data_IF_617609575286
#
_entry.id   IF_617609575286
#
_cell.length_a   1.000
_cell.length_b   1.000
_cell.length_c   1.000
_cell.angle_alpha   90.00
_cell.angle_beta   90.00
_cell.angle_gamma   90.00
#
_symmetry.space_group_name_H-M   'P 1'
#
loop_
_entity.id
_entity.type
_entity.pdbx_description
1 polymer ?
#
# COMPACT_ATOMS: atom_id res chain seq x y z
N UNK A 1 -31.51 -35.93 8.19
CA UNK A 1 -30.81 -36.25 9.06
C UNK A 1 -29.94 -37.43 9.27
N UNK A 2 -29.38 -38.02 8.24
CA UNK A 2 -28.29 -38.46 8.41
C UNK A 2 -26.74 -37.55 7.85
N UNK A 3 -26.95 -36.60 7.75
CA UNK A 3 -25.70 -35.97 7.41
C UNK A 3 -25.20 -34.72 9.31
N UNK A 4 -26.47 -34.93 9.65
CA UNK A 4 -26.30 -33.87 10.94
C UNK A 4 -25.53 -34.22 12.08
N UNK A 5 -25.28 -36.02 12.35
CA UNK A 5 -24.52 -36.58 12.90
C UNK A 5 -23.17 -37.16 12.37
N UNK A 6 -22.66 -37.07 11.47
CA UNK A 6 -21.44 -37.17 10.51
C UNK A 6 -20.14 -36.67 11.02
N UNK A 7 -20.26 -34.87 10.90
CA UNK A 7 -19.29 -33.39 11.65
C UNK A 7 -19.06 -34.10 12.84
N UNK A 8 -19.72 -34.16 13.70
CA UNK A 8 -19.59 -34.32 15.17
C UNK A 8 -18.71 -35.40 15.48
N UNK A 9 -18.87 -36.81 15.07
CA UNK A 9 -18.33 -37.93 15.08
C UNK A 9 -17.52 -38.28 14.86
N UNK A 10 -17.06 -37.49 13.40
CA UNK A 10 -15.77 -37.20 12.47
C UNK A 10 -14.77 -36.09 13.65
N UNK A 11 -15.34 -34.78 14.20
CA UNK A 11 -14.79 -34.74 15.37
C UNK A 11 -14.43 -35.11 16.29
N UNK A 12 -15.29 -35.42 16.92
CA UNK A 12 -14.94 -36.38 18.55
C UNK A 12 -13.67 -37.59 18.07
N UNK A 13 -13.93 -37.78 16.84
CA UNK A 13 -12.81 -38.96 16.37
C UNK A 13 -11.49 -38.26 16.13
N UNK A 14 -11.45 -37.46 15.71
CA UNK A 14 -9.97 -36.40 15.67
C UNK A 14 -9.51 -35.78 16.86
N UNK A 15 -10.49 -35.78 17.78
CA UNK A 15 -10.33 -35.16 19.04
C UNK A 15 -9.65 -35.88 19.98
N UNK A 16 -10.11 -37.21 19.65
CA UNK A 16 -9.49 -38.64 20.26
C UNK A 16 -8.23 -39.07 19.77
N UNK A 17 -7.76 -38.41 18.76
CA UNK A 17 -6.76 -39.42 18.10
C UNK A 17 -5.57 -38.23 18.47
N UNK A 18 -5.68 -37.07 18.34
CA UNK A 18 -4.38 -35.71 18.61
C UNK A 18 -3.94 -36.42 19.88
N UNK A 19 -4.40 -36.47 21.15
CA UNK A 19 -3.21 -37.30 22.66
C UNK A 19 -2.46 -38.58 21.81
N UNK A 20 -3.02 -39.56 20.44
CA UNK A 20 -2.54 -40.39 20.33
C UNK A 20 -1.46 -40.54 19.17
N UNK A 21 -1.80 -39.22 18.40
CA UNK A 21 -0.91 -38.73 17.48
C UNK A 21 0.37 -38.63 18.19
N UNK A 22 0.28 -37.32 18.98
CA UNK A 22 1.32 -37.07 19.73
C UNK A 22 2.26 -38.09 20.60
N UNK A 23 1.69 -38.99 21.19
CA UNK A 23 2.70 -39.89 21.96
C UNK A 23 3.17 -41.56 20.92
N UNK A 24 2.87 -41.35 19.62
CA UNK A 24 2.97 -42.08 18.59
C UNK A 24 4.45 -41.34 17.53
N UNK A 25 3.95 -39.96 17.71
CA UNK A 25 4.97 -38.86 17.11
C UNK A 25 6.21 -39.14 17.64
N UNK A 26 6.13 -38.91 19.40
CA UNK A 26 7.21 -39.23 20.07
C UNK A 26 7.75 -40.48 20.39
N UNK A 27 7.04 -41.24 20.17
CA UNK A 27 7.65 -42.85 20.21
C UNK A 27 8.42 -42.93 18.86
N UNK A 28 7.93 -42.69 17.78
CA UNK A 28 8.45 -42.55 16.60
C UNK A 28 9.50 -41.91 16.80
N UNK A 29 10.42 -41.09 17.30
CA UNK A 29 10.84 -40.21 17.13
C UNK A 29 12.28 -40.30 17.98
N UNK A 30 11.82 -41.39 18.98
CA UNK A 30 13.02 -42.32 19.70
C UNK A 30 13.50 -43.43 19.34
N UNK A 31 13.19 -44.00 18.01
CA UNK A 31 13.21 -45.03 17.49
C UNK A 31 13.68 -44.87 16.01
N UNK A 32 14.07 -43.69 15.56
CA UNK A 32 14.80 -42.93 14.07
C UNK A 32 16.16 -43.31 14.46
N UNK A 33 16.93 -44.54 14.05
CA UNK A 33 18.18 -44.18 13.42
C UNK A 33 18.89 -42.98 13.30
N UNK A 34 19.84 -42.43 13.95
CA UNK A 34 20.69 -41.10 13.76
C UNK A 34 21.45 -41.09 12.15
N UNK A 35 21.09 -41.08 11.13
CA UNK A 35 21.37 -40.90 10.11
C UNK A 35 22.36 -39.63 9.77
N UNK A 36 23.28 -39.28 9.25
CA UNK A 36 24.60 -38.79 8.91
C UNK A 36 24.20 -37.45 8.20
N UNK A 37 24.71 -36.47 8.76
CA UNK A 37 25.15 -35.24 8.21
C UNK A 37 24.38 -34.77 6.59
N UNK A 38 22.90 -34.62 6.34
CA UNK A 38 22.32 -34.43 5.02
C UNK A 38 20.97 -34.14 5.08
N UNK A 39 20.12 -34.68 5.93
CA UNK A 39 18.20 -34.82 6.01
C UNK A 39 18.47 -34.64 7.57
N UNK A 40 18.17 -33.29 8.04
CA UNK A 40 17.43 -33.30 9.44
C UNK A 40 15.92 -33.21 9.11
N UNK A 41 15.73 -34.34 9.31
CA UNK A 41 13.85 -34.37 8.86
C UNK A 41 13.23 -33.30 10.56
N UNK A 42 12.75 -32.00 9.96
CA UNK A 42 12.28 -30.90 11.31
C UNK A 42 11.69 -31.71 12.62
N UNK A 43 12.05 -32.03 13.65
CA UNK A 43 11.20 -32.60 14.65
C UNK A 43 9.97 -31.67 15.08
N UNK A 44 9.34 -30.78 14.70
CA UNK A 44 8.61 -30.40 15.29
C UNK A 44 7.23 -31.13 14.49
N UNK A 45 6.06 -31.14 15.39
CA UNK A 45 5.08 -31.87 15.87
C UNK A 45 4.03 -31.26 14.49
N UNK A 46 4.26 -30.01 14.19
CA UNK A 46 3.92 -29.64 12.50
C UNK A 46 4.08 -30.17 11.47
N UNK A 47 5.00 -30.37 11.53
CA UNK A 47 5.41 -31.09 10.47
C UNK A 47 5.15 -32.88 10.17
N UNK A 48 5.08 -33.08 10.98
CA UNK A 48 4.76 -34.79 11.16
C UNK A 48 2.87 -34.79 10.85
N UNK A 49 2.60 -33.54 11.26
CA UNK A 49 1.11 -33.69 11.02
C UNK A 49 1.06 -32.86 9.40
N UNK A 50 1.76 -32.23 9.13
CA UNK A 50 1.42 -31.86 7.65
C UNK A 50 2.01 -32.91 6.76
N UNK A 51 2.87 -33.71 6.63
CA UNK A 51 2.76 -35.25 5.83
C UNK A 51 1.94 -36.49 6.03
N UNK A 52 1.75 -36.78 7.20
CA UNK A 52 0.56 -37.50 7.45
C UNK A 52 -0.94 -37.00 6.90
N UNK A 53 -0.79 -35.94 7.02
CA UNK A 53 -2.38 -35.54 6.69
C UNK A 53 -2.69 -34.94 5.29
N UNK A 54 -1.40 -34.77 4.63
CA UNK A 54 -0.98 -34.21 3.43
C UNK A 54 -1.48 -32.98 3.32
N UNK A 55 -1.58 -32.11 4.46
CA UNK A 55 -1.91 -30.47 4.32
C UNK A 55 -1.03 -29.48 4.90
N UNK A 56 -0.88 -28.42 4.48
CA UNK A 56 -0.02 -27.24 4.52
C UNK A 56 0.92 -27.31 5.48
N UNK A 57 1.92 -26.71 5.46
CA UNK A 57 2.73 -26.41 6.89
C UNK A 57 1.71 -25.13 7.68
N UNK A 58 1.37 -24.36 7.14
CA UNK A 58 0.82 -23.48 7.40
C UNK A 58 -0.43 -23.93 8.43
N UNK A 59 -1.01 -24.64 7.79
CA UNK A 59 -2.59 -25.34 8.72
C UNK A 59 -1.73 -26.29 9.71
N UNK A 60 -0.87 -26.90 9.37
CA UNK A 60 -0.63 -28.33 10.53
C UNK A 60 0.04 -27.43 11.49
N UNK A 61 0.42 -26.32 11.30
CA UNK A 61 1.22 -25.12 12.31
C UNK A 61 -0.11 -24.53 13.32
N UNK A 62 -1.04 -23.82 12.56
CA UNK A 62 -2.40 -23.13 12.77
C UNK A 62 -3.03 -25.08 13.77
N UNK A 63 -3.63 -26.06 13.54
CA UNK A 63 -3.72 -27.52 14.14
C UNK A 63 -3.12 -27.40 15.61
N UNK A 64 -1.86 -27.55 15.58
CA UNK A 64 -0.94 -27.31 16.55
C UNK A 64 -1.35 -26.83 17.70
N UNK A 65 -1.20 -25.06 17.01
CA UNK A 65 -1.74 -24.26 18.02
C UNK A 65 -3.25 -24.02 18.91
N UNK A 66 -4.14 -24.29 18.20
CA UNK A 66 -5.54 -24.76 18.49
C UNK A 66 -5.89 -25.44 19.66
N UNK A 67 -4.85 -26.68 19.05
CA UNK A 67 -5.00 -28.08 19.98
C UNK A 67 -4.19 -27.41 21.11
N UNK A 68 -2.84 -26.98 21.17
CA UNK A 68 -2.45 -26.10 22.58
C UNK A 68 -3.44 -25.28 23.53
N UNK A 69 -4.70 -24.64 23.02
CA UNK A 69 -5.26 -23.65 23.36
C UNK A 69 -6.52 -24.67 23.92
N UNK A 70 -6.94 -25.62 23.09
CA UNK A 70 -8.48 -25.80 23.24
C UNK A 70 -8.35 -27.87 23.97
N UNK A 71 -7.13 -27.85 24.65
CA UNK A 71 -7.16 -29.63 24.97
C UNK A 71 -6.40 -29.46 26.49
N UNK A 72 -6.65 -29.99 27.07
CA UNK A 72 -6.38 -30.07 28.73
C UNK A 72 -4.93 -30.42 28.74
N UNK A 73 -4.57 -29.39 29.95
CA UNK A 73 -2.72 -29.10 29.63
C UNK A 73 -2.62 -29.90 31.02
N UNK A 74 -1.54 -29.88 31.15
CA UNK A 74 -0.48 -30.74 32.41
C UNK A 74 0.38 -29.58 33.32
N UNK A 75 0.36 -29.62 34.39
CA UNK A 75 1.34 -28.81 34.95
C UNK A 75 2.88 -30.00 34.95
N UNK A 76 3.89 -29.40 35.59
CA UNK A 76 5.05 -29.29 35.61
C UNK A 76 5.45 -30.45 36.53
N UNK A 77 4.15 -30.95 37.72
CA UNK A 77 4.02 -32.04 38.49
C UNK A 77 3.40 -33.45 37.88
N UNK A 78 2.50 -33.37 36.68
CA UNK A 78 1.96 -34.27 35.95
C UNK A 78 0.40 -33.94 36.21
N UNK A 79 -0.24 -32.75 36.86
CA UNK A 79 -1.51 -32.79 37.61
C UNK A 79 -2.18 -32.10 36.19
N UNK A 80 -3.31 -32.49 35.89
CA UNK A 80 -4.58 -32.41 34.74
C UNK A 80 -4.54 -30.86 35.08
N UNK A 81 -4.85 -29.79 34.16
CA UNK A 81 -4.88 -28.47 33.88
C UNK A 81 -6.16 -28.52 33.21
N UNK A 82 -6.85 -27.36 33.11
CA UNK A 82 -8.03 -26.87 32.08
C UNK A 82 -7.55 -26.57 31.01
N UNK A 83 -7.99 -26.37 29.66
CA UNK A 83 -7.67 -25.62 28.55
C UNK A 83 -7.61 -24.12 28.72
N UNK A 84 -6.60 -23.59 27.82
CA UNK A 84 -6.23 -22.04 28.06
C UNK A 84 -7.47 -21.19 28.14
N UNK A 85 -8.60 -21.82 26.99
CA UNK A 85 -9.34 -21.51 26.51
C UNK A 85 -10.48 -22.51 26.93
N UNK A 86 -11.20 -22.35 28.33
CA UNK A 86 -12.05 -22.96 28.31
C UNK A 86 -12.92 -22.78 28.12
N UNK A 87 -13.89 -21.85 27.92
CA UNK A 87 -15.34 -21.80 27.25
C UNK A 87 -15.11 -22.50 26.07
N UNK A 88 -14.23 -21.52 25.28
CA UNK A 88 -14.13 -21.56 23.47
C UNK A 88 -13.75 -23.16 23.66
N UNK A 89 -12.95 -24.22 24.15
CA UNK A 89 -13.11 -25.68 24.49
C UNK A 89 -14.39 -26.60 24.57
N UNK A 90 -15.19 -26.11 25.45
CA UNK A 90 -16.08 -26.66 25.34
C UNK A 90 -17.20 -26.43 24.39
N UNK A 91 -17.27 -24.98 24.14
CA UNK A 91 -18.20 -24.84 22.68
C UNK A 91 -17.52 -25.37 21.28
N UNK A 92 -16.45 -25.60 21.28
CA UNK A 92 -15.50 -26.41 20.03
C UNK A 92 -15.83 -27.37 20.48
N UNK A 93 -15.61 -28.32 21.21
CA UNK A 93 -15.97 -30.03 21.58
C UNK A 93 -17.52 -30.27 21.39
N UNK A 94 -18.16 -29.46 21.20
CA UNK A 94 -19.77 -29.24 21.48
C UNK A 94 -20.03 -29.21 19.89
N UNK A 95 -19.31 -29.06 19.11
CA UNK A 95 -19.41 -28.37 17.39
C UNK A 95 -20.15 -27.19 17.25
N UNK A 96 -20.47 -26.53 18.37
CA UNK A 96 -21.35 -25.20 18.26
C UNK A 96 -20.05 -24.25 17.66
N UNK A 97 -18.70 -24.13 17.58
CA UNK A 97 -18.04 -23.42 16.96
C UNK A 97 -17.09 -23.90 15.62
N UNK A 98 -17.00 -23.49 14.94
CA UNK A 98 -16.08 -23.62 13.73
C UNK A 98 -14.76 -22.32 13.69
N UNK A 99 -13.90 -23.22 12.50
CA UNK A 99 -12.59 -22.44 12.68
C UNK A 99 -12.64 -20.63 12.89
N UNK A 100 -13.48 -20.30 11.88
CA UNK A 100 -13.79 -18.96 11.78
C UNK A 100 -14.08 -18.16 12.94
N UNK A 101 -14.83 -18.94 14.34
CA UNK A 101 -15.30 -18.33 14.84
C UNK A 101 -14.08 -18.19 16.29
N UNK A 102 -13.31 -19.28 16.35
CA UNK A 102 -12.16 -19.69 16.75
C UNK A 102 -10.97 -18.70 16.42
N UNK A 103 -11.22 -18.44 15.39
CA UNK A 103 -10.04 -17.48 14.67
C UNK A 103 -10.23 -15.81 15.45
N UNK A 104 -11.78 -15.34 15.29
CA UNK A 104 -12.35 -14.31 15.86
C UNK A 104 -12.08 -14.22 17.34
N UNK A 105 -12.27 -14.99 18.02
CA UNK A 105 -11.64 -15.59 19.46
C UNK A 105 -10.38 -15.32 19.70
N UNK A 106 -9.31 -15.99 19.27
CA UNK A 106 -8.06 -15.58 19.10
C UNK A 106 -7.29 -14.60 19.23
N UNK A 107 -8.07 -14.04 17.94
CA UNK A 107 -7.31 -12.75 17.44
C UNK A 107 -7.87 -11.52 18.83
N UNK A 108 -9.09 -11.51 19.34
CA UNK A 108 -9.57 -10.57 20.26
C UNK A 108 -9.06 -10.93 21.22
N UNK A 109 -7.98 -12.07 21.88
CA UNK A 109 -7.44 -12.08 23.16
C UNK A 109 -5.55 -11.62 22.92
N UNK A 110 -5.71 -12.16 21.60
CA UNK A 110 -4.22 -11.48 21.11
C UNK A 110 -4.13 -10.03 21.50
N UNK A 111 -5.26 -9.80 21.25
CA UNK A 111 -4.97 -7.96 21.10
C UNK A 111 -5.44 -7.46 22.11
N UNK A 112 -5.78 -8.08 23.39
CA UNK A 112 -6.03 -7.43 24.82
C UNK A 112 -4.78 -6.97 24.92
N UNK A 113 -4.50 -5.94 25.74
CA UNK A 113 -3.65 -5.12 26.32
C UNK A 113 -3.61 -6.12 28.09
N UNK A 114 -2.03 -6.06 28.02
CA UNK A 114 -1.43 -7.26 28.97
C UNK A 114 -2.27 -6.43 30.36
N UNK A 115 -2.70 -5.56 30.63
CA UNK A 115 -3.04 -4.16 31.48
C UNK A 115 -4.65 -5.51 32.27
N UNK A 116 -5.45 -5.87 31.35
CA UNK A 116 -6.16 -6.67 31.45
C UNK A 116 -6.38 -7.45 32.35
N UNK A 117 -7.15 -7.79 33.45
CA UNK A 117 -6.73 -8.78 34.45
C UNK A 117 -7.33 -10.43 33.70
N UNK A 118 -6.73 -11.35 34.32
CA UNK A 118 -6.69 -12.64 33.85
C UNK A 118 -7.99 -13.63 34.07
N UNK A 119 -9.10 -12.05 35.28
CA UNK A 119 -10.29 -12.90 35.49
C UNK A 119 -11.08 -12.39 34.72
N UNK A 120 -11.21 -10.97 33.52
CA UNK A 120 -11.78 -10.19 33.01
C UNK A 120 -11.30 -10.99 31.54
N UNK A 121 -10.39 -10.99 31.55
CA UNK A 121 -9.52 -12.20 29.68
C UNK A 121 -10.66 -13.64 29.96
N UNK A 122 -10.56 -14.10 31.09
CA UNK A 122 -11.32 -15.62 30.95
C UNK A 122 -12.94 -15.02 30.76
N UNK A 123 -13.25 -14.27 31.30
CA UNK A 123 -14.98 -13.72 31.53
C UNK A 123 -15.37 -13.78 29.83
N UNK A 124 -13.86 -12.70 29.35
CA UNK A 124 -14.77 -11.79 27.70
C UNK A 124 -14.42 -13.66 26.97
N UNK A 125 -13.24 -14.39 27.36
CA UNK A 125 -13.55 -15.16 26.50
C UNK A 125 -15.02 -16.17 26.70
N UNK A 126 -15.22 -16.33 27.62
CA UNK A 126 -16.53 -17.22 27.82
C UNK A 126 -17.81 -16.84 27.34
N UNK A 127 -18.14 -15.37 27.68
CA UNK A 127 -18.88 -14.56 26.61
C UNK A 127 -18.75 -14.93 25.39
N UNK A 128 -17.52 -14.27 24.55
CA UNK A 128 -17.36 -14.65 23.33
C UNK A 128 -18.03 -16.02 22.74
N UNK A 129 -17.63 -17.50 23.52
CA UNK A 129 -17.57 -18.20 23.24
C UNK A 129 -19.41 -18.95 23.20
N UNK A 130 -20.16 -18.01 23.88
CA UNK A 130 -21.33 -18.41 24.44
C UNK A 130 -22.11 -17.34 23.12
N UNK A 131 -21.47 -16.01 22.34
CA UNK A 131 -22.46 -15.62 21.84
C UNK A 131 -22.07 -16.46 20.00
N UNK A 132 -21.03 -17.01 20.71
CA UNK A 132 -20.90 -17.46 18.91
C UNK A 132 -21.75 -18.92 18.73
N UNK A 133 -22.50 -19.50 19.76
CA UNK A 133 -23.61 -20.36 19.25
C UNK A 133 -24.52 -19.68 18.91
N UNK A 134 -24.81 -18.15 18.82
CA UNK A 134 -25.97 -17.63 17.90
C UNK A 134 -25.52 -16.63 16.53
N UNK A 135 -24.49 -16.04 16.90
CA UNK A 135 -23.80 -14.89 15.73
C UNK A 135 -22.81 -15.65 15.00
N UNK A 136 -22.96 -15.16 14.02
CA UNK A 136 -22.11 -15.78 12.75
C UNK A 136 -20.29 -14.96 12.52
N UNK A 137 -19.68 -15.14 12.30
CA UNK A 137 -18.01 -15.46 12.68
C UNK A 137 -17.90 -13.58 12.29
N UNK A 138 -18.30 -12.81 11.24
CA UNK A 138 -18.14 -11.46 10.93
C UNK A 138 -19.03 -10.58 11.80
N UNK A 139 -20.89 -11.20 12.38
CA UNK A 139 -21.17 -10.55 13.85
C UNK A 139 -20.68 -10.44 14.93
N UNK A 140 -19.53 -11.97 15.32
CA UNK A 140 -18.89 -12.05 17.00
C UNK A 140 -18.03 -11.46 16.23
N UNK A 141 -17.34 -11.04 15.29
CA UNK A 141 -15.89 -10.19 15.18
C UNK A 141 -16.54 -8.57 15.98
N UNK A 142 -17.65 -8.15 15.29
CA UNK A 142 -18.57 -7.19 16.02
C UNK A 142 -18.33 -6.60 17.15
N UNK A 143 -18.79 -7.96 17.58
CA UNK A 143 -19.84 -7.77 19.30
C UNK A 143 -17.56 -7.74 20.26
N UNK A 144 -17.26 -8.73 19.49
CA UNK A 144 -15.24 -8.81 19.91
C UNK A 144 -14.62 -7.57 20.10
N UNK A 145 -14.82 -6.67 18.66
CA UNK A 145 -14.61 -5.63 18.86
C UNK A 145 -14.83 -4.16 19.77
N UNK A 146 -16.55 -4.21 20.20
CA UNK A 146 -17.00 -3.36 21.01
C UNK A 146 -16.35 -3.55 22.39
N UNK A 147 -16.38 -5.10 22.84
CA UNK A 147 -16.50 -5.62 24.06
C UNK A 147 -14.41 -5.33 24.46
N UNK A 148 -13.77 -5.43 23.54
CA UNK A 148 -12.15 -4.69 23.65
C UNK A 148 -12.42 -3.22 23.87
N UNK A 149 -12.92 -2.46 23.17
CA UNK A 149 -13.51 -0.88 23.59
C UNK A 149 -13.95 -0.65 25.25
N UNK A 150 -14.72 -1.45 25.45
CA UNK A 150 -15.20 -1.90 27.16
C UNK A 150 -14.35 -2.26 28.25
N UNK A 151 -13.38 -3.22 27.80
CA UNK A 151 -12.70 -3.67 28.81
C UNK A 151 -11.61 -2.89 28.98
N UNK A 152 -11.51 -1.74 27.81
CA UNK A 152 -9.69 -0.67 27.32
C UNK A 152 -10.48 0.44 27.18
N UNK A 153 -11.08 1.19 27.54
CA UNK A 153 -11.90 2.61 26.70
C UNK A 153 -10.98 3.36 26.45
N UNK A 154 -9.55 3.59 27.21
CA UNK A 154 -8.72 4.48 26.93
C UNK A 154 -7.32 3.76 25.88
N UNK A 155 -8.24 2.68 25.29
CA UNK A 155 -7.07 2.24 24.45
C UNK A 155 -5.59 1.53 24.72
N UNK A 156 -5.14 1.03 23.82
CA UNK A 156 -3.55 0.92 23.57
C UNK A 156 -3.12 1.89 22.96
N UNK A 157 -3.83 3.14 22.38
CA UNK A 157 -3.57 3.60 21.66
C UNK A 157 -2.57 5.45 22.24
N UNK A 158 -1.21 4.87 22.33
CA UNK A 158 -0.16 5.87 22.34
C UNK A 158 -0.49 6.64 21.03
N UNK A 159 -0.17 7.93 21.06
CA UNK A 159 -0.30 9.08 19.98
C UNK A 159 0.67 8.52 19.22
N UNK A 160 2.04 8.51 19.94
CA UNK A 160 2.98 7.95 19.20
C UNK A 160 3.13 6.59 18.13
N UNK A 161 2.55 5.45 18.83
CA UNK A 161 1.80 4.37 18.17
C UNK A 161 0.82 5.19 16.60
N UNK A 162 0.03 5.51 16.61
CA UNK A 162 -0.89 6.15 15.96
C UNK A 162 -0.08 6.61 14.66
N UNK A 163 0.71 7.76 15.05
CA UNK A 163 1.86 8.40 14.27
C UNK A 163 2.70 7.42 13.25
N UNK A 164 3.10 6.39 13.88
CA UNK A 164 3.92 5.39 13.41
C UNK A 164 3.33 4.94 12.28
N UNK A 165 2.18 4.61 12.83
CA UNK A 165 1.22 3.49 11.27
C UNK A 165 0.70 4.35 10.58
N UNK A 166 0.16 5.43 10.91
CA UNK A 166 -0.15 6.38 10.24
C UNK A 166 0.67 6.84 8.26
N UNK A 167 -0.09 6.57 7.16
CA UNK A 167 0.54 6.43 6.09
C UNK A 167 -0.74 6.26 5.14
N UNK A 168 0.18 7.09 3.83
CA UNK A 168 -0.53 6.37 2.58
C UNK A 168 0.86 5.93 1.46
N UNK A 169 -0.09 4.73 0.59
CA UNK A 169 0.80 3.96 -0.38
C UNK A 169 0.29 3.75 -1.21
N UNK A 170 1.26 3.81 -2.48
CA UNK A 170 0.53 3.22 -3.89
C UNK A 170 0.97 1.70 -3.83
N UNK A 171 0.27 0.66 -4.05
CA UNK A 171 0.61 -1.25 -3.92
C UNK A 171 0.98 -0.74 -5.35
N UNK A 172 2.64 -1.38 -5.73
CA UNK A 172 2.75 -1.77 -6.84
C UNK A 172 2.98 -0.85 -7.85
N UNK A 173 3.11 -1.18 -9.21
CA UNK A 173 3.20 -0.26 -10.41
C UNK A 173 1.46 0.05 -10.72
N UNK A 174 1.42 0.83 -11.58
CA UNK A 174 0.14 1.84 -12.24
C UNK A 174 0.08 0.29 -13.17
N UNK A 175 -1.48 0.14 -12.99
CA UNK A 175 -1.81 -1.13 -14.01
C UNK A 175 -1.70 -0.97 -15.58
N UNK A 176 -1.70 -1.86 -16.51
CA UNK A 176 -2.05 -1.36 -17.88
C UNK A 176 -3.52 -0.65 -18.43
N UNK A 177 -4.38 -0.71 -17.27
CA UNK A 177 -5.40 -0.03 -17.83
C UNK A 177 -5.57 1.39 -17.41
N UNK A 178 -4.32 1.97 -16.77
CA UNK A 178 -4.32 3.25 -16.27
C UNK A 178 -4.66 3.32 -15.26
N UNK A 179 -5.25 2.33 -13.96
CA UNK A 179 -5.59 2.34 -12.57
C UNK A 179 -4.13 2.27 -11.64
N UNK A 180 -4.35 2.68 -10.79
CA UNK A 180 -3.36 2.20 -9.31
C UNK A 180 -4.11 2.72 -8.33
N UNK A 181 -3.64 1.40 -7.46
CA UNK A 181 -4.22 1.20 -6.13
C UNK A 181 -3.50 1.54 -4.66
N UNK A 182 -4.25 2.23 -4.23
CA UNK A 182 -3.63 3.32 -2.90
C UNK A 182 -4.26 1.88 -1.60
N UNK A 183 -3.60 2.03 -0.93
CA UNK A 183 -3.53 2.05 0.92
C UNK A 183 -3.32 3.18 1.52
N UNK A 184 -4.28 3.48 2.37
CA UNK A 184 -4.30 4.41 3.24
C UNK A 184 -5.05 3.78 4.85
N UNK A 185 -3.43 3.88 5.99
CA UNK A 185 -4.02 3.91 7.23
C UNK A 185 -4.41 5.26 7.71
N UNK A 186 -5.50 5.44 8.09
CA UNK A 186 -5.87 6.58 8.52
C UNK A 186 -6.29 6.74 9.95
N UNK A 187 -5.94 7.93 10.76
CA UNK A 187 -5.96 8.54 11.95
C UNK A 187 -7.75 8.47 12.52
N UNK A 188 -7.77 7.85 13.49
CA UNK A 188 -9.73 8.26 13.72
C UNK A 188 -10.35 9.57 13.75
N UNK A 189 -9.10 10.93 13.54
CA UNK A 189 -8.95 12.07 13.02
C UNK A 189 -9.91 12.02 11.45
N UNK A 190 -8.55 11.87 10.69
CA UNK A 190 -8.53 11.90 9.38
C UNK A 190 -9.53 11.22 8.85
N UNK A 191 -10.06 10.01 9.45
CA UNK A 191 -11.51 9.00 9.30
C UNK A 191 -12.60 9.84 9.44
N UNK A 192 -13.20 10.43 10.31
CA UNK A 192 -13.62 11.67 11.31
C UNK A 192 -14.14 12.58 10.04
N UNK A 193 -12.78 12.94 10.04
CA UNK A 193 -13.28 14.37 8.73
C UNK A 193 -13.46 13.66 7.24
N UNK A 194 -12.79 12.73 6.82
CA UNK A 194 -13.57 11.84 5.74
C UNK A 194 -15.00 11.20 5.60
N UNK A 195 -15.38 10.45 6.69
CA UNK A 195 -16.40 10.20 7.08
C UNK A 195 -17.79 11.43 6.47
N UNK A 196 -17.39 12.75 7.27
CA UNK A 196 -18.19 13.93 6.93
C UNK A 196 -18.09 14.63 6.02
N UNK A 197 -16.69 14.42 5.34
CA UNK A 197 -16.46 14.82 3.82
C UNK A 197 -17.78 13.86 2.72
N UNK A 198 -17.53 12.47 2.93
CA UNK A 198 -18.31 11.86 2.10
C UNK A 198 -20.15 11.63 2.70
N UNK A 199 -20.45 11.88 3.90
CA UNK A 199 -21.92 12.08 3.81
C UNK A 199 -21.81 12.94 2.99
N UNK A 200 -21.62 14.19 2.64
CA UNK A 200 -21.98 15.19 1.39
C UNK A 200 -21.91 14.26 0.33
N UNK A 201 -20.50 14.80 -0.21
CA UNK A 201 -20.16 14.65 -1.41
C UNK A 201 -20.12 13.08 -2.05
N UNK A 202 -20.26 11.98 -1.26
CA UNK A 202 -20.58 10.98 -1.99
C UNK A 202 -21.81 10.38 -1.36
N UNK A 203 -23.03 11.24 -1.42
CA UNK A 203 -24.37 11.27 -1.59
C UNK A 203 -24.62 11.10 -2.93
N UNK A 204 -26.06 10.13 -3.01
CA UNK A 204 -26.37 9.78 -4.81
C UNK A 204 -26.40 10.81 -5.65
N UNK A 205 -26.39 11.45 -6.56
CA UNK A 205 -26.23 12.24 -7.56
C UNK A 205 -25.16 13.35 -7.51
N UNK A 206 -24.81 13.65 -6.28
CA UNK A 206 -23.57 14.48 -6.12
C UNK A 206 -21.90 13.92 -6.72
N UNK A 207 -21.27 14.81 -7.32
CA UNK A 207 -19.92 15.00 -7.66
C UNK A 207 -19.96 13.90 -8.81
N UNK A 208 -21.12 13.83 -9.35
CA UNK A 208 -21.13 12.92 -10.99
C UNK A 208 -20.18 13.28 -12.21
N UNK A 209 -18.90 12.67 -11.92
CA UNK A 209 -18.16 12.83 -13.23
C UNK A 209 -18.55 12.85 -14.68
N UNK A 210 -19.87 11.82 -15.18
CA UNK A 210 -20.04 11.34 -15.94
C UNK A 210 -21.86 12.71 -16.44
N UNK A 211 -21.67 13.42 -15.17
CA UNK A 211 -23.21 14.73 -15.78
C UNK A 211 -22.86 15.94 -16.68
N UNK A 212 -22.96 16.41 -17.70
CA UNK A 212 -22.53 17.29 -18.12
C UNK A 212 -22.46 19.20 -17.24
N UNK A 213 -22.73 18.81 -16.23
CA UNK A 213 -22.51 19.51 -15.07
C UNK A 213 -22.46 19.09 -14.01
N UNK A 214 -21.77 18.52 -13.03
CA UNK A 214 -21.20 18.04 -11.95
C UNK A 214 -21.94 18.89 -10.72
N UNK A 215 -22.97 18.42 -9.63
CA UNK A 215 -23.62 18.64 -8.68
C UNK A 215 -22.06 18.86 -7.20
N UNK A 216 -21.55 20.12 -7.28
CA UNK A 216 -21.04 19.88 -6.03
C UNK A 216 -21.17 21.26 -5.13
N UNK A 217 -22.25 22.10 -5.59
CA UNK A 217 -22.82 22.85 -4.38
C UNK A 217 -24.33 22.70 -4.36
N UNK A 218 -24.56 23.00 -3.01
CA UNK A 218 -26.34 22.45 -2.83
C UNK A 218 -26.57 21.01 -2.23
N UNK A 219 -27.85 20.51 -3.42
CA UNK A 219 -28.27 19.53 -3.48
C UNK A 219 -28.33 19.21 -4.33
N UNK A 220 -28.28 17.39 -4.78
CA UNK A 220 -28.83 16.77 -6.21
C UNK A 220 -30.45 16.81 -6.56
N UNK A 221 -31.29 16.76 -7.26
CA UNK A 221 -32.43 17.24 -7.59
C UNK A 221 -33.02 15.54 -7.00
N UNK A 222 -34.04 14.95 -6.96
CA UNK A 222 -34.35 13.64 -6.77
C UNK A 222 -33.74 12.18 -7.95
N UNK A 223 -34.42 12.88 -8.98
CA UNK A 223 -34.04 12.37 -10.29
C UNK A 223 -32.82 12.31 -10.67
N UNK A 224 -31.95 13.28 -10.48
CA UNK A 224 -30.30 12.91 -10.36
C UNK A 224 -29.76 12.01 -9.30
N UNK A 225 -30.60 12.33 -8.12
CA UNK A 225 -30.07 10.93 -6.97
C UNK A 225 -30.56 9.52 -7.26
N UNK A 226 -31.81 9.36 -7.98
CA UNK A 226 -32.41 8.00 -8.54
C UNK A 226 -31.46 7.47 -9.13
N UNK A 227 -30.90 8.30 -10.61
CA UNK A 227 -30.31 7.88 -11.69
C UNK A 227 -29.22 7.69 -11.60
N UNK A 228 -28.08 8.17 -10.33
CA UNK A 228 -27.20 7.39 -9.97
C UNK A 228 -26.63 5.79 -9.94
N UNK A 229 -26.30 5.37 -10.72
CA UNK A 229 -25.84 4.27 -10.43
C UNK A 229 -24.53 3.83 -9.98
N UNK A 230 -23.90 4.38 -9.67
CA UNK A 230 -22.44 4.69 -9.33
C UNK A 230 -22.39 3.82 -8.26
N UNK A 231 -21.97 2.93 -7.78
CA UNK A 231 -21.59 1.98 -6.49
C UNK A 231 -21.37 3.09 -5.21
N UNK A 232 -21.41 3.24 -3.59
CA UNK A 232 -20.45 3.74 -2.73
C UNK A 232 -19.39 3.84 -2.73
N UNK A 233 -18.29 3.26 -3.35
CA UNK A 233 -16.91 3.30 -3.22
C UNK A 233 -17.16 4.12 -4.64
N UNK A 234 -17.60 3.59 -5.81
CA UNK A 234 -17.31 4.86 -6.96
C UNK A 234 -17.95 6.42 -6.03
N UNK A 235 -19.07 6.55 -5.68
CA UNK A 235 -19.11 7.67 -5.21
C UNK A 235 -17.92 8.71 -4.15
N UNK A 236 -17.49 7.45 -3.22
CA UNK A 236 -16.17 8.06 -2.79
C UNK A 236 -15.04 8.47 -3.40
N UNK A 237 -14.99 7.55 -4.52
CA UNK A 237 -13.74 8.40 -5.29
C UNK A 237 -13.63 9.36 -6.02
N UNK A 238 -14.66 10.19 -6.69
CA UNK A 238 -15.38 11.14 -6.95
C UNK A 238 -15.43 11.95 -5.89
N UNK A 239 -15.85 12.08 -4.79
CA UNK A 239 -15.67 13.05 -4.07
C UNK A 239 -14.49 13.25 -3.64
N UNK A 240 -13.40 11.88 -3.55
CA UNK A 240 -11.64 12.55 -3.24
C UNK A 240 -11.23 12.92 -4.53
N UNK A 241 -12.10 13.30 -5.48
CA UNK A 241 -11.10 13.92 -6.71
C UNK A 241 -11.58 15.26 -6.55
N UNK A 242 -13.27 15.64 -6.02
CA UNK A 242 -13.79 16.81 -5.86
C UNK A 242 -12.41 18.01 -4.75
N UNK A 243 -12.32 17.08 -3.68
CA UNK A 243 -11.88 17.77 -2.72
C UNK A 243 -10.05 17.94 -3.25
N UNK A 244 -9.61 17.23 -3.93
CA UNK A 244 -7.78 17.04 -4.43
C UNK A 244 -8.21 18.21 -5.31
N UNK A 245 -8.84 18.19 -6.09
CA UNK A 245 -9.12 19.61 -7.67
C UNK A 245 -9.74 20.78 -6.83
N UNK A 246 -10.15 21.04 -5.82
CA UNK A 246 -10.62 22.14 -5.00
C UNK A 246 -9.69 22.61 -4.43
N UNK A 247 -8.48 21.96 -3.62
CA UNK A 247 -7.09 22.27 -3.26
C UNK A 247 -6.38 22.38 -4.80
N UNK A 248 -6.24 21.56 -5.64
CA UNK A 248 -5.35 22.12 -6.35
C UNK A 248 -5.21 23.45 -7.09
N UNK A 249 -6.79 23.68 -7.29
CA UNK A 249 -7.52 24.85 -7.96
C UNK A 249 -7.15 26.31 -6.93
N UNK A 250 -6.67 25.78 -5.32
CA UNK A 250 -6.37 27.35 -4.31
C UNK A 250 -5.12 28.26 -4.61
N UNK A 251 -5.13 29.62 -4.92
CA UNK A 251 -3.80 29.84 -5.54
C UNK A 251 -2.95 30.10 -4.11
N UNK A 252 -3.55 30.21 -2.86
CA UNK A 252 -3.09 30.26 -1.65
C UNK A 252 -2.04 28.88 -1.01
N UNK A 253 -1.74 27.61 -1.92
CA UNK A 253 -1.50 26.14 -1.82
C UNK A 253 -0.23 26.39 -1.51
N UNK A 254 0.47 28.07 -2.49
CA UNK A 254 1.85 28.09 -2.31
C UNK A 254 2.53 27.28 -3.28
N UNK A 255 3.76 26.78 -3.17
CA UNK A 255 4.71 26.17 -4.52
C UNK A 255 5.44 25.23 -3.72
N UNK A 256 5.75 24.07 -4.50
CA UNK A 256 6.77 22.97 -4.61
C UNK A 256 8.23 23.29 -5.43
N UNK A 257 9.36 23.42 -4.82
CA UNK A 257 10.15 23.39 -5.86
C UNK A 257 10.81 24.19 -6.56
N UNK A 258 9.88 25.39 -6.17
CA UNK A 258 9.79 26.59 -7.21
C UNK A 258 8.49 26.36 -8.13
N UNK A 259 7.59 25.78 -8.34
CA UNK A 259 6.41 25.38 -9.32
C UNK A 259 5.26 25.48 -8.29
N UNK A 260 4.33 26.29 -9.24
CA UNK A 260 2.85 25.61 -8.33
C UNK A 260 2.61 24.62 -8.30
N UNK A 261 1.75 24.25 -7.28
CA UNK A 261 1.20 22.44 -6.51
C UNK A 261 0.32 22.28 -8.03
N UNK A 262 0.37 21.77 -8.53
CA UNK A 262 -0.45 21.29 -10.41
C UNK A 262 0.39 19.87 -10.91
N UNK A 263 -0.97 20.08 -11.45
CA UNK A 263 -0.77 18.02 -12.27
C UNK A 263 0.40 18.82 -13.68
N UNK A 264 1.70 18.29 -13.96
CA UNK A 264 1.99 18.19 -14.72
C UNK A 264 2.51 16.56 -15.81
N UNK A 265 2.20 17.36 -17.11
CA UNK A 265 1.67 16.16 -18.35
C UNK A 265 2.68 16.51 -19.08
N UNK A 266 3.14 15.52 -20.08
CA UNK A 266 3.96 15.65 -21.07
C UNK A 266 3.39 14.67 -21.84
N UNK A 267 2.87 15.07 -23.60
CA UNK A 267 2.87 14.60 -24.66
C UNK A 267 3.26 14.74 -25.58
N UNK A 268 3.00 14.53 -26.49
CA UNK A 268 3.45 14.86 -28.40
C UNK A 268 2.41 15.87 -28.64
N UNK A 269 2.54 16.67 -29.65
CA UNK A 269 1.62 17.54 -30.46
C UNK A 269 0.94 16.49 -31.21
N UNK A 270 1.52 15.39 -31.97
CA UNK A 270 0.90 14.49 -32.96
C UNK A 270 -0.09 13.45 -31.99
N UNK A 271 -0.25 13.33 -30.76
CA UNK A 271 -0.73 12.32 -29.84
C UNK A 271 -2.08 13.54 -29.59
N UNK A 272 -1.67 14.38 -29.35
CA UNK A 272 -2.75 15.50 -28.84
C UNK A 272 -3.53 15.70 -29.72
N UNK A 273 -2.90 16.11 -31.18
CA UNK A 273 -4.15 16.17 -32.15
C UNK A 273 -4.92 14.93 -32.62
N UNK A 274 -4.03 13.80 -32.54
CA UNK A 274 -5.12 12.63 -32.70
C UNK A 274 -5.70 12.43 -31.81
N UNK A 275 -5.94 12.82 -30.23
CA UNK A 275 -6.51 12.15 -29.01
C UNK A 275 -6.14 10.99 -28.88
N UNK A 276 -5.03 10.34 -29.19
CA UNK A 276 -4.70 8.83 -29.35
C UNK A 276 -3.33 9.42 -28.04
N UNK A 277 -3.14 7.63 -27.51
CA UNK A 277 -2.01 7.46 -26.49
C UNK A 277 -2.11 8.00 -25.36
N UNK A 278 -0.96 8.46 -24.27
CA UNK A 278 -0.81 8.73 -23.00
C UNK A 278 0.18 9.66 -23.44
N UNK A 279 0.08 10.52 -22.40
CA UNK A 279 0.26 11.43 -21.11
C UNK A 279 1.42 10.67 -20.24
N UNK A 280 3.04 11.12 -20.23
CA UNK A 280 3.45 10.94 -19.02
C UNK A 280 3.57 11.92 -17.82
N UNK A 281 3.00 11.92 -16.74
CA UNK A 281 3.04 12.70 -15.57
C UNK A 281 4.30 12.86 -14.72
N UNK A 282 4.51 14.01 -14.34
CA UNK A 282 5.66 14.42 -13.76
C UNK A 282 5.96 13.73 -12.28
N UNK A 283 4.77 12.63 -11.99
CA UNK A 283 4.87 11.33 -10.88
C UNK A 283 5.42 10.34 -11.66
N UNK A 284 5.92 10.29 -13.10
CA UNK A 284 6.04 8.84 -13.61
C UNK A 284 4.98 7.76 -14.19
N UNK A 285 3.64 8.51 -13.73
CA UNK A 285 2.22 7.37 -14.21
C UNK A 285 1.85 8.03 -15.79
N UNK A 286 1.36 7.34 -16.12
CA UNK A 286 0.11 7.39 -17.49
C UNK A 286 -1.23 8.17 -17.52
N UNK A 287 -1.14 9.03 -17.89
CA UNK A 287 -2.64 9.54 -18.17
C UNK A 287 -3.29 9.39 -19.44
N UNK A 288 -4.41 8.69 -19.28
CA UNK A 288 -4.70 8.70 -21.28
C UNK A 288 -4.98 10.00 -21.76
N UNK A 289 -5.31 9.95 -22.60
CA UNK A 289 -5.14 11.47 -23.36
C UNK A 289 -6.55 12.16 -23.02
N UNK A 290 -7.76 11.15 -23.13
CA UNK A 290 -9.25 11.75 -22.96
C UNK A 290 -9.23 12.35 -21.62
N UNK A 291 -8.46 11.83 -20.52
CA UNK A 291 -7.87 11.91 -19.51
C UNK A 291 -7.53 13.80 -19.50
N UNK A 292 -6.29 13.83 -20.05
CA UNK A 292 -5.38 14.57 -20.42
C UNK A 292 -6.51 16.00 -20.62
N UNK A 293 -7.27 15.91 -22.20
CA UNK A 293 -7.93 16.58 -22.62
C UNK A 293 -9.05 17.36 -21.94
N UNK A 294 -9.45 16.14 -20.90
CA UNK A 294 -10.87 17.02 -19.96
C UNK A 294 -10.10 17.95 -18.46
N UNK A 295 -8.86 16.91 -18.18
CA UNK A 295 -8.43 17.76 -17.07
C UNK A 295 -8.56 19.22 -17.62
N UNK A 296 -7.25 19.15 -18.67
CA UNK A 296 -6.75 20.65 -19.44
C UNK A 296 -7.80 21.44 -19.54
N UNK A 297 -9.71 21.37 -20.18
CA UNK A 297 -10.52 22.35 -20.24
C UNK A 297 -10.75 23.09 -19.08
N UNK A 298 -10.14 23.17 -18.11
CA UNK A 298 -9.92 24.22 -16.92
C UNK A 298 -9.00 24.08 -16.60
N UNK A 299 -7.78 24.18 -17.23
CA UNK A 299 -6.30 24.13 -16.65
C UNK A 299 -5.08 25.40 -16.96
N UNK A 300 -4.95 26.12 -16.22
CA UNK A 300 -3.86 26.94 -17.00
C UNK A 300 -2.91 26.13 -17.89
N UNK A 301 -2.62 26.52 -18.82
CA UNK A 301 -1.43 25.71 -20.19
C UNK A 301 -0.35 26.13 -19.97
N UNK A 302 0.80 25.32 -19.66
CA UNK A 302 2.12 25.98 -20.56
C UNK A 302 2.65 25.42 -21.95
N UNK A 303 2.73 25.81 -22.88
CA UNK A 303 3.86 24.93 -23.57
C UNK A 303 4.79 25.29 -24.06
N UNK A 304 5.21 23.85 -23.75
CA UNK A 304 7.12 24.03 -23.93
C UNK A 304 7.09 23.45 -25.69
N UNK A 305 7.30 24.14 -26.60
CA UNK A 305 8.01 23.36 -27.77
C UNK A 305 9.66 23.12 -28.29
N UNK A 306 9.87 21.72 -28.79
CA UNK A 306 10.92 21.61 -28.75
C UNK A 306 11.62 21.17 -30.17
N UNK A 307 12.95 21.76 -30.22
CA UNK A 307 12.73 21.72 -31.61
C UNK A 307 13.55 20.48 -32.28
N UNK A 308 12.61 19.47 -32.92
CA UNK A 308 12.89 18.08 -33.56
C UNK A 308 14.43 17.71 -34.09
N UNK A 309 15.34 18.74 -34.11
CA UNK A 309 16.68 18.67 -34.60
C UNK A 309 17.69 18.49 -33.26
N UNK A 310 16.88 19.27 -32.12
CA UNK A 310 18.44 19.83 -31.19
C UNK A 310 17.88 19.29 -29.77
N UNK A 311 16.45 18.90 -29.64
CA UNK A 311 16.27 18.67 -28.43
C UNK A 311 16.21 19.71 -27.43
N UNK A 312 16.76 21.10 -27.79
CA UNK A 312 16.98 21.97 -27.34
C UNK A 312 15.72 22.85 -26.83
N UNK A 313 15.99 23.04 -25.38
CA UNK A 313 14.25 23.80 -25.12
C UNK A 313 15.26 25.09 -25.42
N UNK A 314 14.32 26.29 -24.94
CA UNK A 314 14.13 27.74 -24.86
C UNK A 314 15.58 28.03 -24.18
N UNK A 315 16.68 29.45 -24.15
CA UNK A 315 17.10 29.71 -23.52
C UNK A 315 16.80 30.26 -22.60
N UNK A 316 16.96 30.73 -21.41
CA UNK A 316 16.19 31.73 -20.40
C UNK A 316 17.51 32.37 -19.87
N UNK A 317 19.14 32.14 -20.20
CA UNK A 317 19.74 33.36 -19.68
C UNK A 317 20.70 33.26 -18.45
N UNK A 318 21.34 33.80 -17.94
CA UNK A 318 22.24 33.42 -16.65
C UNK A 318 22.09 34.67 -15.65
N UNK A 319 20.50 34.66 -15.19
CA UNK A 319 20.35 35.99 -14.42
C UNK A 319 20.50 35.14 -12.86
N UNK A 320 19.69 33.98 -12.47
CA UNK A 320 19.98 33.32 -11.53
C UNK A 320 20.89 32.19 -11.17
N UNK A 321 21.54 31.80 -9.82
CA UNK A 321 21.58 30.48 -9.91
C UNK A 321 20.40 29.50 -9.76
N UNK A 322 19.67 29.73 -9.18
CA UNK A 322 18.25 28.85 -9.04
C UNK A 322 17.53 28.86 -10.32
N UNK A 323 17.47 27.63 -11.08
CA UNK A 323 16.54 27.81 -12.04
C UNK A 323 15.14 28.18 -11.74
N UNK A 324 14.14 28.73 -12.86
CA UNK A 324 13.01 29.30 -12.93
C UNK A 324 12.17 28.11 -12.98
N UNK A 325 10.69 28.75 -12.86
CA UNK A 325 9.41 28.12 -13.25
C UNK A 325 9.55 27.26 -14.27
N UNK A 326 9.35 27.66 -15.47
CA UNK A 326 10.10 27.51 -16.42
C UNK A 326 10.75 26.46 -17.61
N UNK A 327 12.33 26.88 -16.83
CA UNK A 327 13.42 25.69 -16.92
C UNK A 327 13.15 24.58 -15.97
N UNK A 328 12.55 24.48 -14.69
CA UNK A 328 11.82 23.33 -14.34
C UNK A 328 10.99 22.34 -15.06
N UNK A 329 9.46 23.34 -15.76
CA UNK A 329 8.40 22.48 -16.57
C UNK A 329 9.53 22.04 -18.10
N UNK A 330 10.56 22.52 -18.03
CA UNK A 330 11.47 22.01 -19.68
C UNK A 330 11.97 20.65 -18.87
N UNK A 331 12.64 20.97 -17.79
CA UNK A 331 13.07 19.32 -17.46
C UNK A 331 12.03 18.41 -17.22
N UNK A 332 10.68 18.80 -16.75
CA UNK A 332 9.88 17.97 -16.88
C UNK A 332 9.52 17.33 -17.69
N UNK A 333 9.30 17.98 -19.03
CA UNK A 333 9.53 17.60 -20.27
C UNK A 333 10.29 16.65 -20.93
N UNK A 334 11.70 17.07 -20.80
CA UNK A 334 13.09 16.55 -21.18
C UNK A 334 13.60 15.51 -20.19
N UNK A 335 13.50 15.70 -19.39
CA UNK A 335 13.97 14.55 -18.16
C UNK A 335 13.20 13.62 -18.00
N UNK A 336 11.87 14.19 -17.42
CA UNK A 336 10.60 12.91 -16.98
C UNK A 336 10.94 12.99 -15.46
N UNK A 337 12.31 12.47 -15.50
CA UNK A 337 12.98 11.94 -13.74
C UNK A 337 14.41 12.10 -13.25
N UNK A 338 15.27 11.63 -12.73
CA UNK A 338 16.50 11.52 -12.10
C UNK A 338 16.79 10.88 -13.18
N UNK A 339 18.48 11.34 -14.04
CA UNK A 339 19.26 11.16 -14.96
C UNK A 339 20.42 10.14 -14.73
N UNK A 340 20.59 10.27 -13.32
CA UNK A 340 21.36 8.55 -12.58
C UNK A 340 20.99 7.65 -13.21
N UNK A 341 21.68 6.37 -14.28
CA UNK A 341 21.76 4.89 -14.66
C UNK A 341 20.88 4.48 -13.48
N UNK A 342 19.88 3.62 -14.09
CA UNK A 342 19.16 2.89 -13.23
C UNK A 342 18.08 3.38 -12.30
N UNK A 343 18.01 4.95 -12.26
CA UNK A 343 16.87 5.70 -10.97
C UNK A 343 15.94 5.57 -11.60
N UNK A 344 14.51 5.47 -10.69
CA UNK A 344 13.35 5.35 -11.52
C UNK A 344 12.57 6.51 -10.67
N UNK A 345 13.23 7.57 -9.97
CA UNK A 345 12.90 8.64 -9.59
C UNK A 345 11.92 9.06 -10.49
N UNK A 346 10.55 9.75 -10.44
CA UNK A 346 10.05 10.78 -11.02
C UNK A 346 10.70 12.78 -10.92
N UNK A 347 10.22 13.24 -11.72
CA UNK A 347 10.44 14.75 -12.06
C UNK A 347 10.28 15.19 -10.34
N UNK A 348 9.08 14.97 -10.12
CA UNK A 348 8.47 15.77 -8.65
C UNK A 348 9.29 15.49 -7.32
N UNK A 349 10.25 14.33 -7.38
CA UNK A 349 11.58 13.85 -6.50
C UNK A 349 12.89 14.66 -6.94
N UNK A 350 13.00 15.11 -7.83
CA UNK A 350 14.21 15.87 -8.33
C UNK A 350 14.20 16.77 -7.73
N UNK A 351 15.61 17.20 -7.88
CA UNK A 351 16.24 18.43 -7.67
C UNK A 351 16.87 18.89 -9.33
N UNK A 352 17.03 20.45 -9.20
CA UNK A 352 17.66 20.97 -10.69
C UNK A 352 19.48 20.75 -10.06
N UNK A 353 20.02 20.29 -11.00
CA UNK A 353 21.57 20.27 -10.69
C UNK A 353 22.15 20.81 -12.13
N UNK A 354 23.28 21.68 -12.34
CA UNK A 354 24.28 22.32 -12.89
C UNK A 354 24.99 21.51 -13.15
N UNK A 355 25.12 20.71 -14.93
CA UNK A 355 26.25 19.92 -15.10
C UNK A 355 27.31 20.27 -14.91
N UNK A 356 27.86 21.65 -15.04
CA UNK A 356 29.01 22.43 -14.46
C UNK A 356 28.91 22.79 -13.30
N UNK A 357 29.67 22.68 -12.30
CA UNK A 357 29.31 23.59 -10.77
C UNK A 357 29.30 24.90 -11.17
N UNK A 358 28.36 25.66 -11.04
CA UNK A 358 27.87 27.28 -10.38
C UNK A 358 28.93 28.13 -10.13
N UNK A 359 29.94 27.80 -9.26
CA UNK A 359 30.89 27.47 -8.37
C UNK A 359 32.15 28.23 -9.62
N UNK A 360 32.06 27.45 -10.08
CA UNK A 360 33.24 27.35 -10.71
C UNK A 360 32.80 27.59 -12.69
N UNK A 361 31.40 28.07 -12.71
CA UNK A 361 31.16 29.43 -13.59
C UNK A 361 30.34 29.09 -14.69
N UNK A 362 29.63 27.72 -13.94
CA UNK A 362 28.14 27.05 -15.05
C UNK A 362 27.11 27.84 -14.63
N UNK A 363 26.55 27.81 -16.31
CA UNK A 363 25.34 28.84 -16.17
C UNK A 363 23.98 27.73 -15.75
N UNK A 364 23.14 29.23 -15.61
CA UNK A 364 21.90 28.41 -15.60
C UNK A 364 20.95 28.37 -16.79
N UNK A 365 21.60 27.54 -17.80
CA UNK A 365 20.82 27.57 -19.22
C UNK A 365 20.70 26.04 -19.23
N UNK A 366 18.98 25.91 -19.76
CA UNK A 366 18.31 24.83 -19.50
C UNK A 366 19.60 23.74 -20.18
N UNK A 367 20.17 23.73 -21.06
CA UNK A 367 21.10 22.80 -21.85
C UNK A 367 22.01 22.30 -20.88
N UNK A 368 22.68 23.23 -19.70
CA UNK A 368 23.14 23.04 -18.94
C UNK A 368 22.66 22.58 -17.55
N UNK A 369 21.30 21.98 -17.57
CA UNK A 369 20.93 21.80 -16.27
C UNK A 369 20.03 20.58 -16.46
N UNK A 370 20.53 20.07 -15.65
CA UNK A 370 19.66 18.13 -15.50
C UNK A 370 18.82 18.03 -14.31
N UNK A 371 17.98 17.04 -14.13
CA UNK A 371 17.14 16.61 -12.88
C UNK A 371 18.46 15.48 -12.16
N UNK A 372 18.37 15.70 -10.75
CA UNK A 372 18.72 14.32 -9.96
C UNK A 372 17.66 14.51 -8.80
N UNK A 373 17.52 13.14 -8.23
CA UNK A 373 17.09 13.28 -6.85
C UNK A 373 18.01 13.26 -5.73
N UNK A 374 17.49 13.33 -4.64
CA UNK A 374 18.05 13.91 -3.47
C UNK A 374 19.10 12.86 -3.43
N UNK A 375 18.75 11.79 -3.15
CA UNK A 375 20.40 10.54 -2.91
C UNK A 375 21.58 10.77 -4.49
N UNK A 376 21.02 10.76 -5.63
CA UNK A 376 22.05 10.83 -6.64
C UNK A 376 22.58 12.52 -6.70
N UNK A 377 21.59 13.89 -6.21
CA UNK A 377 22.43 14.34 -6.60
C UNK A 377 23.44 14.84 -5.17
N UNK A 378 23.59 14.03 -3.83
CA UNK A 378 24.48 13.85 -2.66
C UNK A 378 25.83 13.27 -3.29
N UNK A 379 25.53 12.18 -4.59
CA UNK A 379 26.63 11.54 -4.67
C UNK A 379 27.71 12.65 -5.48
N UNK A 380 27.45 13.72 -5.98
CA UNK A 380 27.91 14.93 -6.71
C UNK A 380 29.77 15.49 -5.54
N UNK A 381 29.09 15.71 -4.20
CA UNK A 381 29.56 15.80 -2.92
C UNK A 381 30.89 14.90 -3.16
N UNK A 382 30.65 13.95 -3.33
CA UNK A 382 31.54 12.73 -3.37
C UNK A 382 32.20 11.74 -4.80
N UNK A 383 32.27 13.14 -5.22
CA UNK A 383 33.48 12.97 -6.64
C UNK A 383 32.99 12.14 -7.74
N UNK A 384 31.19 12.28 -8.10
CA UNK A 384 30.85 11.69 -9.34
C UNK A 384 30.66 12.94 -9.85
N UNK A 385 30.29 13.35 -11.12
CA UNK A 385 30.62 13.96 -11.93
C UNK A 385 29.13 14.24 -13.35
N UNK A 386 28.80 15.09 -13.73
CA UNK A 386 27.87 14.96 -14.81
C UNK A 386 28.67 15.40 -16.02
N UNK A 387 27.93 14.89 -17.15
CA UNK A 387 28.65 16.07 -18.93
C UNK A 387 26.92 15.66 -19.30
N UNK A 388 26.49 16.82 -20.34
CA UNK A 388 26.01 16.64 -21.25
C UNK A 388 26.60 16.34 -22.38
N UNK A 389 25.87 15.28 -22.97
CA UNK A 389 26.15 14.37 -24.72
C UNK A 389 25.68 15.83 -25.51
N UNK A 390 25.88 15.16 -27.32
CA UNK A 390 25.21 15.87 -28.10
C UNK A 390 24.26 15.77 -28.54
N UNK A 391 22.93 14.80 -27.89
CA UNK A 391 21.81 14.47 -27.70
C UNK A 391 20.74 15.30 -26.90
N UNK A 392 21.53 15.84 -26.22
CA UNK A 392 21.13 16.27 -24.79
C UNK A 392 20.99 15.34 -23.30
N UNK A 393 21.31 14.24 -23.43
CA UNK A 393 20.95 13.39 -22.26
C UNK A 393 22.42 14.17 -21.48
N UNK A 394 22.29 13.53 -20.28
CA UNK A 394 22.64 13.36 -19.22
C UNK A 394 24.11 12.30 -18.86
N UNK A 395 25.15 12.60 -18.61
CA UNK A 395 26.04 11.35 -18.90
C UNK A 395 26.47 11.46 -17.06
N UNK A 396 26.39 10.17 -16.11
CA UNK A 396 26.82 10.76 -15.03
C UNK A 396 28.69 9.24 -14.81
N UNK A 397 29.57 10.04 -14.25
CA UNK A 397 30.81 9.55 -14.14
C UNK A 397 31.11 9.26 -12.70
N UNK A 398 31.46 8.30 -12.69
CA UNK A 398 31.65 7.78 -11.16
C UNK A 398 33.06 8.40 -11.28
N UNK A 399 33.60 8.42 -9.34
CA UNK A 399 35.16 8.66 -9.16
C UNK A 399 36.44 7.60 -9.88
N UNK A 400 36.92 8.21 -10.13
CA UNK A 400 38.21 6.96 -10.78
C UNK A 400 38.28 5.89 -9.76
N UNK A 401 38.09 5.94 -8.35
CA UNK A 401 38.22 4.83 -7.72
C UNK A 401 37.13 3.78 -7.53
N UNK A 402 36.16 3.81 -8.07
CA UNK A 402 34.71 3.03 -8.09
C UNK A 402 34.78 2.31 -9.71
N UNK A 403 34.96 0.96 -9.54
CA UNK A 403 34.71 0.15 -10.72
C UNK A 403 33.57 0.18 -11.28
N UNK A 404 32.39 1.26 -11.35
CA UNK A 404 31.50 2.14 -12.39
C UNK A 404 31.46 1.75 -13.85
N UNK A 405 30.47 1.78 -14.71
CA UNK A 405 30.42 2.11 -15.92
C UNK A 405 30.05 3.95 -15.73
N UNK A 406 30.50 4.14 -16.94
CA UNK A 406 29.79 5.20 -17.43
C UNK A 406 28.40 5.68 -17.84
N UNK A 407 27.43 6.02 -17.55
CA UNK A 407 26.02 5.85 -17.90
C UNK A 407 25.19 7.18 -18.11
N UNK A 408 24.37 6.81 -18.92
CA UNK A 408 22.79 7.87 -18.96
C UNK A 408 21.68 6.67 -18.48
N UNK A 409 20.34 7.43 -18.44
CA UNK A 409 19.51 7.00 -17.71
C UNK A 409 18.19 6.73 -18.48
N UNK A 410 18.08 5.59 -18.95
CA UNK A 410 16.71 5.35 -20.24
C UNK A 410 15.26 5.12 -19.48
N UNK A 411 15.10 4.87 -18.27
CA UNK A 411 14.27 4.65 -17.76
C UNK A 411 13.04 5.10 -18.02
N UNK A 412 13.22 6.89 -18.16
CA UNK A 412 12.08 7.51 -18.32
C UNK A 412 11.93 7.85 -19.69
N UNK A 413 12.67 7.20 -20.41
CA UNK A 413 12.46 7.15 -21.71
C UNK A 413 12.80 6.12 -22.42
N UNK A 414 11.72 4.87 -22.10
CA UNK A 414 11.56 3.85 -22.89
C UNK A 414 11.39 3.92 -24.28
N UNK A 415 11.06 4.82 -24.91
CA UNK A 415 11.30 5.10 -26.23
C UNK A 415 12.51 5.05 -26.97
N UNK A 416 13.57 5.42 -26.26
CA UNK A 416 14.74 5.58 -26.99
C UNK A 416 15.37 4.30 -26.71
N UNK A 417 14.69 3.15 -26.32
CA UNK A 417 15.37 1.65 -26.25
C UNK A 417 14.28 1.30 -26.99
N UNK A 418 13.55 1.49 -27.81
CA UNK A 418 12.86 0.75 -29.10
C UNK A 418 13.51 1.88 -30.61
N UNK A 419 14.23 1.02 -31.14
CA UNK A 419 14.69 1.35 -32.41
C UNK A 419 13.18 1.93 -33.27
N UNK A 420 12.54 2.40 -32.95
CA UNK A 420 11.13 2.53 -34.10
C UNK A 420 11.05 4.48 -34.91
#
# INVERSE_FOLDING_TARGET
>A
EQEEGLVPAVLNKLGAYLPSIKSRARSAMSDLPVRGEGDIADPRPSSALSDVLRISRAEARNRVRDAAQLTPRRSLTGEPLPPLLEGTAKAWHAGILDGEHLAVIQRFLRDLPAAIGPVETATAERTLADQAATLRPDQLQTVAARMALTLNPDGKFSDQDRALQRGFTWSGAQRPDGMSTGKLIATPQLRAELDAWFAKFAAPGMANPDDHTPVINGEPSEDAARQDLRSHGQRQHDALGVLVRSQLGNPDLGTHRGLPVTVIATTTVADLHNQTGHAVTAGGTLLPMRDLIRMAAHATHYLAVFDQHTDCALYLGRAKRIASADQRMVLHAKDRGCTAPGCTAPGYLCEVHHVEEWATGGATDIDKLTFACTGHHKLLDHGWTTKKLANGDTQWIPPPQLPLPVGTNNYHHPEKLLEI
#
